data_IF_268335535728
#
_entry.id   IF_268335535728
#
_cell.length_a   1.000
_cell.length_b   1.000
_cell.length_c   1.000
_cell.angle_alpha   90.00
_cell.angle_beta   90.00
_cell.angle_gamma   90.00
#
_symmetry.space_group_name_H-M   'P 1'
#
loop_
_entity.id
_entity.type
_entity.pdbx_description
1 polymer ?
#
# COMPACT_ATOMS: atom_id res chain seq x y z
N UNK A 1 2.16 10.79 17.51
CA UNK A 1 3.02 11.03 16.52
C UNK A 1 4.35 10.51 17.12
N UNK A 2 5.04 10.90 17.94
CA UNK A 2 6.27 10.47 18.47
C UNK A 2 6.65 9.33 18.00
N UNK A 3 6.03 8.00 18.39
CA UNK A 3 6.62 6.56 18.09
C UNK A 3 6.54 6.17 16.45
N UNK A 4 5.45 6.81 16.08
CA UNK A 4 5.11 6.32 14.40
C UNK A 4 6.73 7.43 13.54
N UNK A 5 7.22 8.50 14.46
CA UNK A 5 8.31 9.28 13.77
C UNK A 5 9.50 8.45 13.91
N UNK A 6 9.74 7.65 14.78
CA UNK A 6 10.71 7.03 15.38
C UNK A 6 10.51 5.40 14.18
N UNK A 7 9.77 4.92 14.55
CA UNK A 7 9.22 4.08 13.62
C UNK A 7 9.53 4.17 12.01
N UNK A 8 9.72 5.54 11.61
CA UNK A 8 9.82 5.91 9.96
C UNK A 8 10.80 5.94 10.08
N UNK A 9 11.98 5.81 10.54
CA UNK A 9 13.56 6.00 10.43
C UNK A 9 13.86 4.84 10.04
N UNK A 10 13.54 3.31 10.84
CA UNK A 10 13.57 2.16 10.40
C UNK A 10 13.24 1.84 9.36
N UNK A 11 11.55 2.24 8.85
CA UNK A 11 11.01 1.79 8.04
C UNK A 11 11.99 2.10 6.65
N UNK A 12 11.95 3.38 6.82
CA UNK A 12 12.91 4.06 5.43
C UNK A 12 13.83 3.31 4.85
N UNK A 13 14.97 2.38 5.61
CA UNK A 13 15.69 1.53 5.55
C UNK A 13 15.12 0.70 4.95
N UNK A 14 14.15 -0.61 5.14
CA UNK A 14 13.54 -1.21 4.72
C UNK A 14 13.89 -1.55 3.21
N UNK A 15 14.43 -2.50 2.60
CA UNK A 15 14.19 -2.66 0.96
C UNK A 15 12.76 -2.57 0.66
N UNK A 16 12.21 -2.24 -0.98
CA UNK A 16 11.01 -1.94 -1.47
C UNK A 16 10.74 -3.74 -1.58
N UNK A 17 11.63 -4.65 -1.57
CA UNK A 17 11.28 -5.88 -1.60
C UNK A 17 10.45 -6.55 -0.65
N UNK A 18 10.99 -6.49 0.73
CA UNK A 18 10.67 -6.40 1.80
C UNK A 18 9.12 -5.89 1.96
N UNK A 19 9.25 -4.43 1.58
CA UNK A 19 7.76 -3.66 2.01
C UNK A 19 6.97 -4.58 1.23
N UNK A 20 7.41 -5.22 0.04
CA UNK A 20 5.92 -5.49 -0.93
C UNK A 20 5.18 -6.81 -0.52
N UNK A 21 6.48 -7.93 0.29
CA UNK A 21 6.78 -9.05 0.95
C UNK A 21 5.59 -9.06 2.39
N UNK A 22 5.59 -7.44 3.00
CA UNK A 22 5.28 -7.17 4.21
C UNK A 22 3.58 -7.07 3.75
N UNK A 23 3.19 -6.57 2.45
CA UNK A 23 1.72 -6.75 1.68
C UNK A 23 1.40 -8.07 1.60
N UNK A 24 1.77 -9.33 1.57
CA UNK A 24 1.31 -10.28 1.03
C UNK A 24 1.30 -10.67 2.72
N UNK A 25 2.15 -10.66 3.85
CA UNK A 25 1.86 -10.95 5.24
C UNK A 25 0.25 -10.45 5.95
N UNK A 26 0.17 -8.99 5.34
CA UNK A 26 -1.43 -8.23 5.43
C UNK A 26 -2.32 -9.10 4.64
N UNK A 27 -2.29 -9.48 3.05
CA UNK A 27 -3.11 -10.75 2.91
C UNK A 27 -3.63 -11.59 3.48
N UNK A 28 -2.34 -12.27 4.45
CA UNK A 28 -2.59 -13.68 4.72
C UNK A 28 -3.55 -13.09 5.95
N UNK A 29 -2.83 -12.20 6.56
CA UNK A 29 -3.61 -11.87 8.28
C UNK A 29 -5.53 -11.55 7.79
N UNK A 30 -5.20 -10.87 6.96
CA UNK A 30 -7.19 -10.51 6.30
C UNK A 30 -7.43 -11.63 5.57
N UNK A 31 -7.10 -12.69 5.46
CA UNK A 31 -7.95 -13.79 4.85
C UNK A 31 -7.86 -15.19 6.32
N UNK A 32 -7.04 -14.82 7.38
CA UNK A 32 -6.88 -15.77 8.75
C UNK A 32 -8.29 -15.31 9.14
N UNK A 33 -8.79 -13.56 9.40
CA UNK A 33 -9.33 -13.16 9.97
C UNK A 33 -10.78 -12.55 9.27
N UNK A 34 -11.38 -13.04 8.33
CA UNK A 34 -12.45 -12.45 6.83
C UNK A 34 -13.40 -12.75 7.80
N UNK A 35 -14.42 -13.54 8.60
CA UNK A 35 -15.28 -14.32 8.72
C UNK A 35 -15.78 -13.38 10.14
N UNK A 36 -14.19 -12.60 10.88
CA UNK A 36 -14.72 -11.68 12.45
C UNK A 36 -14.45 -10.20 11.89
N UNK A 37 -13.81 -10.27 10.27
CA UNK A 37 -14.09 -8.71 9.89
C UNK A 37 -15.42 -8.67 8.86
N UNK A 38 -15.90 -9.88 8.44
CA UNK A 38 -17.26 -9.71 7.76
C UNK A 38 -18.32 -9.66 9.16
N UNK A 39 -18.22 -10.25 9.99
CA UNK A 39 -19.13 -9.89 11.16
C UNK A 39 -19.52 -8.74 11.85
N UNK A 40 -18.08 -7.98 11.96
CA UNK A 40 -18.22 -6.51 12.23
C UNK A 40 -18.82 -5.48 11.17
N UNK A 41 -18.54 -5.50 10.29
CA UNK A 41 -19.11 -4.41 8.81
C UNK A 41 -20.38 -4.86 9.24
N UNK A 42 -21.23 -6.09 9.00
CA UNK A 42 -22.11 -6.23 8.99
C UNK A 42 -23.22 -5.88 10.13
N UNK A 43 -22.58 -6.17 11.54
CA UNK A 43 -22.47 -5.42 12.64
C UNK A 43 -23.31 -3.89 12.19
N UNK A 44 -22.01 -3.24 11.80
CA UNK A 44 -22.18 -2.24 11.81
C UNK A 44 -22.68 -1.01 10.79
N UNK A 45 -22.73 -1.87 9.35
CA UNK A 45 -23.45 -1.47 8.27
C UNK A 45 -24.75 -1.73 7.83
N UNK A 46 -25.30 -2.89 8.44
CA UNK A 46 -26.40 -3.94 8.09
C UNK A 46 -26.39 -4.01 6.64
N UNK A 47 -25.45 -4.49 5.75
CA UNK A 47 -24.53 -5.12 4.49
C UNK A 47 -24.90 -6.50 4.68
N UNK A 48 -25.31 -6.95 3.31
CA UNK A 48 -25.38 -8.78 3.28
C UNK A 48 -23.94 -9.10 3.32
N UNK A 49 -23.81 -10.21 3.97
CA UNK A 49 -22.65 -10.94 3.46
C UNK A 49 -21.99 -11.06 2.74
N UNK A 50 -22.50 -11.32 1.62
CA UNK A 50 -21.89 -10.93 -0.12
C UNK A 50 -21.25 -9.64 -0.41
N UNK A 51 -22.03 -8.63 0.40
CA UNK A 51 -21.68 -6.73 -0.22
C UNK A 51 -19.99 -7.03 0.91
N UNK A 52 -20.02 -7.15 1.81
CA UNK A 52 -19.10 -7.38 3.34
C UNK A 52 -18.08 -7.92 2.61
N UNK A 53 -18.11 -9.65 2.14
CA UNK A 53 -17.27 -10.02 1.64
C UNK A 53 -16.47 -9.43 0.28
N UNK A 54 -17.36 -8.98 -0.75
CA UNK A 54 -16.70 -8.29 -2.49
C UNK A 54 -16.40 -6.53 -2.31
N UNK A 55 -16.94 -5.98 -1.13
CA UNK A 55 -15.88 -4.61 -0.86
C UNK A 55 -14.93 -4.42 0.21
N UNK A 56 -14.83 -5.34 0.99
CA UNK A 56 -13.84 -5.04 2.30
C UNK A 56 -13.21 -6.58 1.84
N UNK A 57 -13.28 -7.84 1.88
CA UNK A 57 -12.15 -8.28 1.85
C UNK A 57 -11.41 -8.45 0.54
N UNK A 58 -12.50 -8.90 -0.76
CA UNK A 58 -11.64 -9.04 -1.53
C UNK A 58 -10.84 -7.82 -2.82
N UNK A 59 -11.86 -7.11 -2.14
CA UNK A 59 -11.26 -5.75 -2.99
C UNK A 59 -9.88 -4.73 -1.84
N UNK A 60 -9.41 -5.25 -0.92
CA UNK A 60 -8.63 -4.71 -0.17
C UNK A 60 -7.60 -6.08 -0.45
N UNK A 61 -7.60 -7.28 -0.67
CA UNK A 61 -6.44 -8.52 -1.12
C UNK A 61 -6.41 -8.08 -2.50
N UNK A 62 -7.12 -7.61 -3.02
CA UNK A 62 -6.75 -7.46 -4.68
C UNK A 62 -6.22 -6.17 -4.77
N UNK A 63 -5.98 -5.46 -3.82
CA UNK A 63 -5.71 -3.80 -3.60
C UNK A 63 -4.09 -4.21 -3.36
N UNK A 64 -3.68 -4.79 -2.41
CA UNK A 64 -3.03 -5.22 -1.71
C UNK A 64 -1.61 -6.11 -2.57
N UNK A 65 -2.11 -6.99 -3.30
CA UNK A 65 -1.76 -7.98 -4.30
C UNK A 65 -1.57 -7.46 -5.26
N UNK A 66 -1.92 -6.32 -6.17
CA UNK A 66 -1.83 -5.74 -7.42
C UNK A 66 -0.89 -4.52 -6.98
N UNK A 67 -0.32 -4.19 -5.87
CA UNK A 67 0.62 -3.00 -5.47
C UNK A 67 2.05 -3.85 -5.04
N UNK A 68 1.59 -5.33 -4.16
CA UNK A 68 3.27 -5.96 -4.30
C UNK A 68 3.34 -6.57 -5.21
N UNK A 69 3.19 -7.11 -6.31
CA UNK A 69 3.08 -7.41 -7.36
C UNK A 69 3.73 -6.27 -8.25
N UNK A 70 3.37 -5.09 -8.50
CA UNK A 70 3.97 -4.11 -8.95
C UNK A 70 5.14 -3.17 -8.81
N UNK A 71 4.97 -2.92 -7.46
CA UNK A 71 5.62 -1.29 -6.44
C UNK A 71 7.09 -1.87 -7.17
N UNK A 72 7.81 -3.31 -7.16
CA UNK A 72 9.15 -3.16 -7.47
C UNK A 72 9.97 -2.86 -8.53
N UNK A 73 9.11 -2.86 -10.12
CA UNK A 73 8.76 -2.85 -10.71
C UNK A 73 8.83 -1.04 -11.02
N UNK A 74 7.66 -1.03 -10.25
CA UNK A 74 7.74 1.32 -10.74
C UNK A 74 8.31 2.07 -9.92
N UNK A 75 8.57 1.89 -8.53
CA UNK A 75 10.20 2.42 -8.06
C UNK A 75 10.95 2.17 -8.19
N UNK A 76 11.48 0.97 -8.98
CA UNK A 76 13.32 1.05 -9.13
C UNK A 76 13.68 2.19 -9.59
N UNK A 77 14.81 2.39 -9.63
CA UNK A 77 15.44 3.46 -10.09
C UNK A 77 15.42 3.73 -11.91
N UNK A 78 15.46 5.12 -12.26
CA UNK A 78 14.62 4.47 -13.84
C UNK A 78 15.84 5.57 -14.41
N UNK A 79 16.59 5.43 -15.42
CA UNK A 79 17.29 6.28 -16.07
C UNK A 79 16.55 6.83 -17.32
N UNK A 80 16.83 8.66 -16.99
CA UNK A 80 15.60 9.00 -18.35
C UNK A 80 16.57 9.66 -18.80
N UNK A 81 16.24 9.29 -19.90
CA UNK A 81 17.00 10.52 -21.27
C UNK A 81 16.47 11.68 -22.04
N UNK A 82 17.45 12.27 -21.74
CA UNK A 82 17.24 13.92 -21.86
C UNK A 82 16.86 14.06 -23.06
N UNK A 83 16.11 15.20 -24.08
CA UNK A 83 16.09 15.43 -25.37
C UNK A 83 17.22 16.67 -25.52
N UNK A 84 17.65 16.19 -27.10
CA UNK A 84 19.23 17.18 -27.56
C UNK A 84 20.07 16.62 -27.09
N UNK A 85 20.63 17.65 -27.32
CA UNK A 85 22.63 17.26 -27.54
C UNK A 85 22.58 16.64 -26.06
N UNK A 86 22.18 17.53 -25.18
CA UNK A 86 22.22 17.31 -23.87
C UNK A 86 21.91 16.03 -23.16
N UNK A 87 21.48 15.41 -24.19
CA UNK A 87 21.51 13.76 -23.67
C UNK A 87 23.30 12.43 -23.83
N UNK A 88 24.12 13.32 -24.80
CA UNK A 88 25.74 12.80 -24.82
C UNK A 88 26.20 13.20 -23.41
N UNK A 89 25.95 14.17 -23.09
CA UNK A 89 26.85 14.74 -21.98
C UNK A 89 26.20 14.76 -20.90
N UNK A 90 24.88 13.74 -20.46
CA UNK A 90 24.62 13.96 -18.77
C UNK A 90 23.19 13.04 -18.62
N UNK A 91 23.68 12.12 -17.63
CA UNK A 91 22.73 11.05 -17.25
C UNK A 91 22.26 11.83 -16.53
N UNK A 92 20.90 11.04 -16.23
CA UNK A 92 19.46 11.66 -15.32
C UNK A 92 19.33 10.28 -14.95
N UNK A 93 18.40 10.64 -13.66
CA UNK A 93 17.86 9.17 -12.96
C UNK A 93 17.32 9.64 -11.81
N UNK A 94 15.64 9.11 -12.41
CA UNK A 94 14.60 8.93 -11.23
C UNK A 94 14.73 8.28 -10.20
N UNK A 95 14.60 8.73 -8.95
CA UNK A 95 14.76 7.85 -7.72
C UNK A 95 13.68 8.24 -6.74
N UNK A 96 13.39 7.27 -6.46
CA UNK A 96 11.56 7.75 -5.45
C UNK A 96 11.98 7.25 -3.73
N UNK A 97 11.89 7.96 -3.29
CA UNK A 97 11.94 8.18 -2.05
C UNK A 97 10.73 8.42 -1.18
N UNK A 98 10.43 7.79 0.59
CA UNK A 98 9.73 7.84 1.41
C UNK A 98 9.45 9.11 1.51
N UNK A 99 8.10 9.03 1.77
CA UNK A 99 7.22 10.54 1.79
C UNK A 99 7.02 10.55 3.62
N UNK A 100 7.79 9.85 4.48
CA UNK A 100 7.50 9.66 5.70
C UNK A 100 6.02 9.09 6.97
N UNK A 101 5.55 9.71 7.30
CA UNK A 101 4.51 9.28 8.00
C UNK A 101 3.34 9.89 7.56
N UNK A 102 2.47 8.82 7.16
CA UNK A 102 0.93 9.20 6.45
C UNK A 102 -0.08 9.49 7.62
N UNK A 103 -0.82 9.98 7.93
CA UNK A 103 -2.35 9.89 8.59
C UNK A 103 -3.28 9.26 7.25
N UNK A 104 -4.09 8.31 7.42
CA UNK A 104 -5.06 7.84 6.82
C UNK A 104 -6.32 8.11 7.58
N UNK A 105 -7.30 8.74 6.62
CA UNK A 105 -8.96 8.90 7.83
C UNK A 105 -9.96 8.35 6.53
N UNK A 106 -10.43 7.79 6.94
CA UNK A 106 -11.40 7.20 6.08
C UNK A 106 -12.84 7.04 7.03
N UNK A 107 -13.72 6.85 6.36
CA UNK A 107 -15.14 7.24 6.03
C UNK A 107 -15.14 5.55 6.82
N UNK A 108 -16.74 5.53 7.56
CA UNK A 108 -17.11 4.42 8.30
C UNK A 108 -17.88 3.45 7.72
N UNK A 109 -18.21 3.89 6.04
CA UNK A 109 -18.62 3.11 5.14
C UNK A 109 -18.23 1.68 4.66
N UNK A 110 -16.32 1.88 4.40
CA UNK A 110 -15.37 1.34 3.75
C UNK A 110 -13.94 0.66 4.96
N UNK A 111 -14.25 -0.16 5.79
CA UNK A 111 -14.00 -0.31 6.73
C UNK A 111 -12.27 -0.79 6.83
N UNK A 112 -11.96 -1.70 5.62
CA UNK A 112 -10.52 -2.55 5.26
C UNK A 112 -10.60 -1.53 3.84
N UNK A 113 -10.96 -1.94 2.69
CA UNK A 113 -10.69 -1.52 1.78
C UNK A 113 -10.01 -0.01 1.24
N UNK A 114 -10.99 1.13 2.00
CA UNK A 114 -10.35 2.71 1.83
C UNK A 114 -9.18 2.71 2.48
N UNK A 115 -8.70 2.21 3.80
CA UNK A 115 -7.64 2.30 5.05
C UNK A 115 -6.40 1.42 4.27
N UNK A 116 -6.86 0.31 3.54
CA UNK A 116 -5.75 -0.56 3.24
C UNK A 116 -5.29 -0.10 1.79
N UNK A 117 -6.16 0.45 0.85
CA UNK A 117 -5.23 0.63 -0.92
C UNK A 117 -4.80 2.04 -0.62
N UNK A 118 -4.90 3.05 -0.82
CA UNK A 118 -4.28 4.36 -0.44
C UNK A 118 -3.20 4.40 0.51
N UNK A 119 -3.13 3.86 1.17
CA UNK A 119 -1.98 4.34 1.93
C UNK A 119 -0.90 3.31 1.89
N UNK A 120 -0.70 2.48 1.54
CA UNK A 120 0.08 1.31 1.28
C UNK A 120 0.75 1.85 0.08
N UNK A 121 0.14 2.56 -1.03
CA UNK A 121 0.78 2.75 -2.34
C UNK A 121 1.83 4.05 -1.73
N UNK A 122 1.59 4.82 -0.80
CA UNK A 122 2.78 5.73 0.32
C UNK A 122 3.13 5.05 0.83
N UNK A 123 3.29 3.65 1.67
CA UNK A 123 4.17 3.28 2.50
C UNK A 123 5.31 2.17 1.53
N UNK A 124 4.87 1.90 0.08
CA UNK A 124 6.00 1.71 -0.78
C UNK A 124 7.01 2.84 -1.35
N UNK A 125 6.04 3.87 -1.41
CA UNK A 125 6.96 5.09 -2.05
C UNK A 125 8.04 5.49 -0.61
#
# INVERSE_FOLDING_TARGET
MSKSRIAQTKWAEVPLIYRAELMHRVIDVIIENQDHIMNVVMEETGKPIQEAMSMEIFSAIDSLAFYAKRAPKWLRDEKRSMHGPMSFLKKTRVTYKPRGVVAVITLGMVHLYSPLTRPFKHCLR
#
